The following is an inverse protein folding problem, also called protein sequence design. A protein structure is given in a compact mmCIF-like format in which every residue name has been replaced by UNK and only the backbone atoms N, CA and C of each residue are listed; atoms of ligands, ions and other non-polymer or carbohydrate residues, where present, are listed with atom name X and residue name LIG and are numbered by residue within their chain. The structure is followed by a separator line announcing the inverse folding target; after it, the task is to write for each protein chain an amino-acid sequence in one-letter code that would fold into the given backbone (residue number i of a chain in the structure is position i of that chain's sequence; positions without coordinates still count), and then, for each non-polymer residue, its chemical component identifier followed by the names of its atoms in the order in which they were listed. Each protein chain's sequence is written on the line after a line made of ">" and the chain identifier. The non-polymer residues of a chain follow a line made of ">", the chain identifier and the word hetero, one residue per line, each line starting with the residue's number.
data_IF_281898146391
#
_entry.id   IF_281898146391
#
_cell.length_a   1.000
_cell.length_b   1.000
_cell.length_c   1.000
_cell.angle_alpha   90.00
_cell.angle_beta   90.00
_cell.angle_gamma   90.00
#
_symmetry.space_group_name_H-M   'P 1'
#
loop_
_entity.id
_entity.type
_entity.pdbx_description
1 polymer ?
#
# COMPACT_ATOMS: atom_id res chain seq x y z
N UNK A 1 25.52 28.54 -13.76
CA UNK A 1 26.21 28.35 -12.63
C UNK A 1 25.58 27.01 -11.84
N UNK A 2 26.75 26.55 -11.25
CA UNK A 2 25.95 24.79 -11.00
C UNK A 2 25.80 24.95 -9.33
N UNK A 3 24.91 24.24 -8.76
CA UNK A 3 24.91 24.05 -7.60
C UNK A 3 26.17 24.26 -6.62
N UNK A 4 26.64 25.01 -5.72
CA UNK A 4 27.04 25.58 -4.55
C UNK A 4 26.92 24.77 -3.30
N UNK A 5 27.08 23.55 -3.39
CA UNK A 5 27.08 22.88 -2.04
C UNK A 5 27.49 23.86 -0.73
N UNK A 6 26.40 23.92 0.10
CA UNK A 6 26.20 24.40 1.41
C UNK A 6 26.48 23.55 2.61
N UNK A 7 26.20 22.63 2.85
CA UNK A 7 26.92 21.46 3.98
C UNK A 7 26.25 20.44 3.57
N UNK A 8 26.99 18.95 3.84
CA UNK A 8 26.09 18.04 3.86
C UNK A 8 25.61 17.57 2.63
N UNK A 9 24.73 16.85 2.31
CA UNK A 9 24.00 16.74 1.20
C UNK A 9 22.91 17.90 0.93
N UNK A 10 23.64 19.18 0.90
CA UNK A 10 22.77 20.13 0.67
C UNK A 10 23.00 21.26 -0.70
N UNK A 11 22.32 21.93 -0.89
CA UNK A 11 23.05 22.81 -2.08
C UNK A 11 22.34 23.83 -2.21
N UNK A 12 22.95 24.52 -2.60
CA UNK A 12 22.31 26.58 -2.75
C UNK A 12 22.37 26.38 -4.41
N UNK A 13 20.51 26.32 -5.16
CA UNK A 13 21.10 26.76 -6.36
C UNK A 13 20.96 28.40 -6.99
N UNK A 14 21.02 29.06 -7.81
CA UNK A 14 20.78 29.75 -8.55
C UNK A 14 20.38 30.02 -9.73
N UNK A 15 18.91 29.88 -10.06
CA UNK A 15 18.47 29.87 -11.28
C UNK A 15 18.21 30.67 -12.06
N UNK A 16 18.53 31.66 -11.54
CA UNK A 16 18.80 33.56 -11.95
C UNK A 16 17.42 34.02 -12.49
N UNK A 17 16.62 33.68 -11.80
CA UNK A 17 14.86 34.34 -12.27
C UNK A 17 14.67 34.97 -10.91
N UNK A 18 14.24 36.39 -10.96
CA UNK A 18 14.10 36.93 -9.65
C UNK A 18 12.73 36.83 -8.43
N UNK A 19 12.44 35.64 -8.95
CA UNK A 19 11.42 35.12 -7.95
C UNK A 19 11.47 35.27 -6.76
N UNK A 20 10.48 34.78 -5.93
CA UNK A 20 10.73 34.24 -4.48
C UNK A 20 11.59 33.21 -4.02
N UNK A 21 12.30 33.53 -2.80
CA UNK A 21 13.42 32.45 -2.63
C UNK A 21 12.09 30.77 -2.71
N UNK A 22 12.82 29.47 -3.11
CA UNK A 22 11.94 28.34 -3.12
C UNK A 22 13.07 27.79 -2.38
N UNK A 23 12.26 26.51 -1.50
CA UNK A 23 13.34 25.89 -0.82
C UNK A 23 12.95 24.54 -1.61
N UNK A 24 13.64 23.30 -1.09
CA UNK A 24 13.17 22.07 -2.25
C UNK A 24 13.94 21.18 -1.27
N UNK A 25 13.12 19.72 -1.13
CA UNK A 25 13.36 18.92 -0.27
C UNK A 25 13.66 17.94 -1.56
N UNK A 26 14.58 17.25 -1.09
CA UNK A 26 14.53 15.87 -1.76
C UNK A 26 15.48 14.92 -1.34
N UNK A 27 14.05 13.13 -1.30
CA UNK A 27 14.16 12.17 -0.34
C UNK A 27 14.12 11.17 -0.96
N UNK A 28 14.17 10.22 -0.53
CA UNK A 28 13.77 8.64 -1.05
C UNK A 28 13.37 7.74 0.06
N UNK A 29 12.10 7.70 -0.25
CA UNK A 29 11.09 6.77 1.44
C UNK A 29 11.17 5.66 1.24
N UNK A 30 11.71 4.41 2.08
CA UNK A 30 10.87 3.01 1.49
C UNK A 30 9.84 2.77 2.54
N UNK A 31 8.62 2.32 1.36
CA UNK A 31 7.68 1.44 2.77
C UNK A 31 7.38 0.37 2.97
N UNK A 32 7.83 -0.27 4.07
CA UNK A 32 8.34 -1.65 5.06
C UNK A 32 6.56 -2.46 4.76
N UNK A 33 5.46 -1.47 4.83
CA UNK A 33 3.81 -1.99 5.36
C UNK A 33 3.58 -2.61 3.43
N UNK A 34 3.07 -4.30 3.26
CA UNK A 34 2.71 -4.00 2.78
C UNK A 34 1.49 -3.42 1.70
N UNK A 35 0.51 -2.58 2.62
CA UNK A 35 -0.53 -1.77 2.98
C UNK A 35 -0.43 -0.52 1.90
N UNK A 36 1.11 -0.15 2.65
CA UNK A 36 1.33 1.03 2.35
C UNK A 36 2.00 1.29 0.69
N UNK A 37 2.91 0.46 0.19
CA UNK A 37 3.36 -0.23 -1.22
C UNK A 37 2.39 0.15 -1.94
N UNK A 38 1.13 -0.14 -1.65
CA UNK A 38 -0.39 -0.47 -2.71
C UNK A 38 -0.78 0.96 -2.48
N UNK A 39 -0.71 1.90 -1.38
CA UNK A 39 -1.58 2.58 -1.13
C UNK A 39 -0.14 3.81 -2.22
N UNK A 40 0.65 4.17 -2.21
CA UNK A 40 1.80 4.79 -2.57
C UNK A 40 1.70 4.43 -3.85
N UNK A 41 1.57 3.16 -4.66
CA UNK A 41 1.32 2.74 -5.87
C UNK A 41 0.16 3.34 -6.69
N UNK A 42 -1.50 3.71 -6.40
CA UNK A 42 -2.00 4.49 -6.19
C UNK A 42 -2.01 5.94 -6.32
N UNK A 43 -0.95 6.85 -6.14
CA UNK A 43 -0.37 7.47 -5.88
C UNK A 43 -0.17 8.77 -7.46
N UNK A 44 -0.53 9.54 -7.35
CA UNK A 44 -0.27 10.26 -9.10
C UNK A 44 1.75 10.33 -8.95
N UNK A 45 1.62 10.50 -9.84
CA UNK A 45 3.39 10.87 -10.36
C UNK A 45 3.78 12.90 -9.57
N UNK A 46 2.90 13.50 -9.36
CA UNK A 46 3.04 14.97 -8.60
C UNK A 46 2.10 15.18 -8.21
N UNK A 47 2.18 15.44 -6.77
CA UNK A 47 0.75 15.56 -6.25
C UNK A 47 1.09 17.37 -5.75
N UNK A 48 -0.42 18.06 -6.23
CA UNK A 48 -0.51 19.47 -5.65
C UNK A 48 -1.32 20.08 -4.51
N UNK A 49 -0.53 19.89 -3.76
CA UNK A 49 -0.73 20.66 -2.04
C UNK A 49 -1.27 22.20 -2.19
N UNK A 50 -2.07 22.31 -1.95
CA UNK A 50 -2.29 24.02 -1.52
C UNK A 50 -2.37 24.42 -0.32
N UNK A 51 -2.24 25.18 -0.30
CA UNK A 51 -2.72 25.68 1.63
C UNK A 51 -3.78 26.60 1.26
N UNK A 52 -4.67 25.92 2.29
CA UNK A 52 -5.96 25.93 2.76
C UNK A 52 -6.51 26.57 4.22
N UNK A 53 -7.51 26.76 4.81
CA UNK A 53 -8.21 27.00 5.67
C UNK A 53 -8.51 26.21 7.02
N UNK A 54 -8.42 24.52 6.32
CA UNK A 54 -8.72 23.13 6.50
C UNK A 54 -7.73 22.34 6.85
N UNK A 55 -6.66 22.71 5.72
CA UNK A 55 -5.53 21.92 5.16
C UNK A 55 -4.11 22.65 5.40
N UNK A 56 -3.33 21.47 5.86
CA UNK A 56 -1.55 21.96 5.24
C UNK A 56 -1.10 22.59 5.96
N UNK A 57 -1.62 23.36 7.55
CA UNK A 57 -1.25 23.93 7.96
C UNK A 57 -0.14 23.29 9.05
N UNK A 58 -0.20 22.38 9.25
CA UNK A 58 1.13 21.39 9.78
C UNK A 58 2.40 20.90 8.84
N UNK A 59 1.78 20.42 7.45
CA UNK A 59 3.12 20.35 6.75
C UNK A 59 3.95 21.83 6.50
N UNK A 60 3.03 22.92 6.35
CA UNK A 60 3.72 24.06 6.08
C UNK A 60 4.26 24.37 7.78
N UNK A 61 4.50 24.18 8.96
CA UNK A 61 5.42 24.57 10.04
C UNK A 61 6.13 23.67 10.19
N UNK A 62 6.06 22.02 9.20
CA UNK A 62 7.10 21.34 9.50
C UNK A 62 8.29 21.41 8.11
N UNK A 63 7.88 21.90 7.16
CA UNK A 63 8.69 22.29 6.32
C UNK A 63 9.50 23.43 6.59
N UNK A 64 9.25 24.73 7.32
CA UNK A 64 9.49 25.68 8.41
C UNK A 64 10.76 25.05 9.37
N UNK A 65 10.72 23.65 10.22
CA UNK A 65 11.38 23.68 11.06
C UNK A 65 12.58 22.67 10.22
N UNK A 66 12.27 22.04 9.18
CA UNK A 66 13.21 21.81 8.05
C UNK A 66 14.00 22.79 7.32
N UNK A 67 13.62 23.81 7.35
CA UNK A 67 14.33 24.83 7.19
C UNK A 67 15.29 25.24 7.58
N UNK A 68 14.72 26.03 9.29
CA UNK A 68 15.95 26.10 10.01
C UNK A 68 16.47 25.22 10.37
N UNK A 69 16.55 23.87 10.48
CA UNK A 69 17.07 22.66 10.75
C UNK A 69 18.48 22.96 10.10
N UNK A 70 18.08 22.64 8.82
CA UNK A 70 18.75 22.86 7.28
C UNK A 70 20.06 24.04 8.14
N UNK A 71 19.54 25.18 8.57
CA UNK A 71 20.64 26.42 8.54
C UNK A 71 21.48 26.59 9.22
N UNK A 72 21.02 25.87 10.91
CA UNK A 72 21.39 25.61 11.97
C UNK A 72 22.64 24.60 11.95
N UNK A 73 23.07 23.86 10.86
CA UNK A 73 24.16 23.03 10.48
C UNK A 73 24.58 22.05 11.98
N UNK A 74 23.61 21.72 12.78
CA UNK A 74 23.57 21.08 13.92
C UNK A 74 24.29 19.66 13.97
N UNK A 75 25.14 19.37 15.36
CA UNK A 75 25.43 17.60 15.58
C UNK A 75 23.93 16.92 15.04
N UNK A 76 24.20 16.31 14.58
CA UNK A 76 23.02 15.10 14.61
C UNK A 76 21.71 16.02 13.37
N UNK A 77 21.99 16.60 12.50
CA UNK A 77 21.23 17.22 12.21
C UNK A 77 20.36 16.74 10.71
N UNK A 78 21.31 15.63 10.21
CA UNK A 78 20.62 14.32 9.16
C UNK A 78 19.48 13.61 9.95
N UNK A 79 20.12 13.88 10.83
CA UNK A 79 19.41 12.47 11.97
C UNK A 79 17.80 12.99 11.84
N UNK A 80 17.34 14.63 12.62
CA UNK A 80 16.07 15.32 12.50
C UNK A 80 15.27 15.91 11.36
N UNK A 81 16.76 15.38 10.18
CA UNK A 81 16.35 15.90 8.79
C UNK A 81 15.07 14.78 8.59
N UNK A 82 15.52 13.43 8.93
CA UNK A 82 15.75 12.36 8.49
C UNK A 82 13.99 12.39 9.08
N UNK A 83 13.78 12.32 10.62
CA UNK A 83 12.45 12.21 11.01
C UNK A 83 11.62 13.06 10.63
N UNK A 84 11.67 14.46 10.49
CA UNK A 84 10.60 15.97 9.99
C UNK A 84 10.24 15.20 8.57
N UNK A 85 11.43 14.54 7.80
CA UNK A 85 10.69 14.13 6.50
C UNK A 85 9.87 12.65 6.46
N UNK A 86 9.75 12.01 7.63
CA UNK A 86 9.30 11.10 7.57
C UNK A 86 7.35 11.45 7.74
N UNK A 87 7.77 12.36 8.95
CA UNK A 87 6.49 12.69 8.99
C UNK A 87 6.06 13.90 8.64
N UNK A 88 6.78 14.48 7.52
CA UNK A 88 6.62 15.64 6.22
C UNK A 88 5.56 14.67 5.36
N UNK A 89 5.99 13.66 4.89
CA UNK A 89 6.02 12.39 3.86
C UNK A 89 4.66 12.06 4.57
N UNK A 90 4.19 11.33 5.84
CA UNK A 90 3.07 10.89 6.35
C UNK A 90 1.58 11.83 6.64
N UNK A 91 2.14 13.00 6.45
CA UNK A 91 1.53 14.44 6.60
C UNK A 91 0.58 14.06 4.98
N UNK A 92 1.66 14.40 4.32
CA UNK A 92 1.78 14.16 2.48
C UNK A 92 0.40 13.35 1.84
N UNK A 93 0.97 11.48 2.68
CA UNK A 93 0.07 10.93 2.11
C UNK A 93 -0.96 10.58 2.67
N UNK A 94 -1.13 11.07 3.91
CA UNK A 94 -2.68 11.14 4.41
C UNK A 94 -3.25 12.27 4.12
N UNK A 95 -3.16 13.42 4.01
CA UNK A 95 -3.82 14.45 3.39
C UNK A 95 -4.38 13.91 1.97
N UNK A 96 -3.44 13.59 0.90
CA UNK A 96 -3.80 12.74 -0.48
C UNK A 96 -4.52 11.68 -0.30
N UNK A 97 -4.51 11.01 1.12
CA UNK A 97 -5.65 9.60 0.80
C UNK A 97 -6.66 10.45 1.59
N UNK A 98 -7.09 11.70 2.09
CA UNK A 98 -8.36 12.14 2.64
C UNK A 98 -8.49 12.66 1.38
N UNK A 99 -8.34 13.36 0.70
CA UNK A 99 -8.81 14.22 -0.60
C UNK A 99 -8.92 13.42 -1.40
N UNK A 100 -8.68 12.51 -2.09
CA UNK A 100 -8.90 11.66 -2.83
C UNK A 100 -10.17 11.30 -3.56
N UNK A 101 -11.46 12.51 -4.54
CA UNK A 101 -12.04 12.96 -4.65
C UNK A 101 -12.85 11.42 -5.43
N UNK A 102 -11.94 11.04 -5.95
CA UNK A 102 -12.10 9.08 -6.35
C UNK A 102 -12.77 8.37 -4.99
N UNK A 103 -13.65 8.60 -4.55
CA UNK A 103 -14.55 7.66 -3.23
C UNK A 103 -15.09 6.43 -3.87
N UNK A 104 -14.56 6.92 -5.29
CA UNK A 104 -15.36 5.06 -6.39
C UNK A 104 -14.19 4.06 -6.32
N UNK A 105 -13.24 4.36 -6.72
CA UNK A 105 -11.93 3.67 -6.94
C UNK A 105 -10.62 3.61 -6.19
N UNK A 106 -9.94 2.61 -6.58
CA UNK A 106 -8.51 2.35 -5.71
C UNK A 106 -8.74 2.02 -4.87
N UNK A 107 -7.59 1.27 -3.88
CA UNK A 107 -7.28 0.72 -2.29
C UNK A 107 -7.83 1.45 -1.40
N UNK A 108 -7.83 2.87 -1.71
CA UNK A 108 -8.14 3.51 -0.03
C UNK A 108 -9.59 3.76 -0.27
N UNK A 109 -10.80 3.83 -1.78
CA UNK A 109 -11.70 3.76 -1.44
C UNK A 109 -12.70 2.67 -1.20
N UNK A 110 -11.50 1.68 -1.17
CA UNK A 110 -12.20 -0.22 -1.11
C UNK A 110 -11.60 -0.43 0.33
N UNK A 111 -10.79 0.55 0.95
CA UNK A 111 -10.85 0.43 2.71
C UNK A 111 -11.72 1.27 3.60
N UNK A 112 -12.64 2.11 2.93
CA UNK A 112 -13.49 3.25 3.13
C UNK A 112 -14.71 2.62 3.06
N UNK A 113 -15.14 1.62 1.99
CA UNK A 113 -16.14 0.59 2.18
C UNK A 113 -16.86 -0.16 3.12
N UNK A 114 -17.64 -0.03 3.33
CA UNK A 114 -18.51 -0.53 4.15
C UNK A 114 -18.35 -2.03 4.25
N UNK A 115 -18.75 -2.82 2.85
CA UNK A 115 -18.64 -3.73 2.58
C UNK A 115 -17.30 -4.61 2.13
N UNK A 116 -16.42 -3.75 1.24
CA UNK A 116 -14.83 -4.26 1.01
C UNK A 116 -14.06 -4.24 2.05
N UNK A 117 -14.10 -3.39 2.87
CA UNK A 117 -13.36 -3.30 3.78
C UNK A 117 -12.87 -4.36 4.84
N UNK A 118 -13.83 -4.54 5.57
CA UNK A 118 -14.12 -5.35 6.44
C UNK A 118 -13.33 -6.81 5.92
N UNK A 119 -13.80 -7.80 4.43
CA UNK A 119 -13.19 -8.23 3.46
C UNK A 119 -11.55 -8.45 3.45
N UNK A 120 -11.31 -7.30 3.06
CA UNK A 120 -9.56 -6.60 2.90
C UNK A 120 -9.37 -6.54 4.14
N UNK A 121 -9.95 -6.40 5.42
CA UNK A 121 -8.99 -6.33 6.31
C UNK A 121 -8.75 -7.50 6.71
N UNK A 122 -9.94 -8.65 6.74
CA UNK A 122 -9.67 -9.77 6.75
C UNK A 122 -8.48 -10.78 6.13
N UNK A 123 -8.63 -10.74 4.99
CA UNK A 123 -7.58 -10.86 3.97
C UNK A 123 -5.86 -10.63 5.10
N UNK A 124 -6.06 -9.24 4.99
CA UNK A 124 -4.71 -8.91 5.15
C UNK A 124 -4.14 -9.46 6.84
N UNK A 125 -4.89 -9.60 8.09
CA UNK A 125 -5.20 -10.22 8.60
C UNK A 125 -4.90 -11.12 9.35
N UNK A 126 -5.60 -12.60 8.53
CA UNK A 126 -5.07 -14.07 8.21
C UNK A 126 -5.08 -13.96 6.98
N UNK A 127 -4.10 -14.30 6.72
CA UNK A 127 -3.99 -14.58 4.76
C UNK A 127 -4.26 -15.94 5.05
N UNK A 128 -3.70 -16.84 5.87
CA UNK A 128 -3.91 -18.35 6.02
C UNK A 128 -5.10 -18.89 5.21
N UNK A 129 -6.20 -18.10 5.90
CA UNK A 129 -7.79 -18.61 5.94
C UNK A 129 -7.85 -19.01 4.38
N UNK A 130 -9.17 -20.10 4.55
CA UNK A 130 -9.89 -19.92 3.38
C UNK A 130 -10.81 -19.03 2.75
N UNK A 131 -10.07 -18.33 1.75
CA UNK A 131 -11.27 -16.99 1.42
C UNK A 131 -11.22 -17.01 0.62
N UNK A 132 -12.59 -17.65 -0.20
CA UNK A 132 -13.48 -18.36 -0.86
C UNK A 132 -14.66 -17.00 -1.32
N UNK A 133 -14.68 -17.14 -2.28
CA UNK A 133 -15.71 -15.60 -2.83
C UNK A 133 -17.07 -15.79 -2.11
N UNK A 134 -17.62 -16.79 -1.47
CA UNK A 134 -18.74 -16.94 -0.50
C UNK A 134 -18.46 -16.41 0.68
N UNK A 135 -17.10 -16.67 0.82
CA UNK A 135 -16.47 -15.83 2.38
C UNK A 135 -16.79 -14.61 2.52
N UNK A 136 -15.94 -13.98 1.26
CA UNK A 136 -16.08 -12.85 1.36
C UNK A 136 -17.03 -12.07 0.94
N UNK A 137 -18.01 -12.56 0.40
CA UNK A 137 -19.36 -11.95 0.01
C UNK A 137 -19.85 -11.82 1.38
N UNK A 138 -20.09 -12.80 2.20
CA UNK A 138 -20.57 -13.19 3.54
C UNK A 138 -20.08 -11.95 4.93
N UNK A 139 -18.84 -11.81 4.78
CA UNK A 139 -18.24 -10.57 5.19
C UNK A 139 -18.31 -9.41 4.97
N UNK A 140 -18.76 -9.22 3.68
CA UNK A 140 -19.11 -7.79 3.12
C UNK A 140 -20.62 -7.66 3.16
N UNK A 141 -21.25 -8.07 4.12
CA UNK A 141 -23.00 -8.85 3.90
C UNK A 141 -23.54 -8.43 2.55
N UNK A 142 -22.96 -9.14 1.04
CA UNK A 142 -23.26 -8.97 -0.16
C UNK A 142 -23.36 -10.22 -0.35
N UNK A 143 -24.30 -10.43 -1.65
CA UNK A 143 -24.35 -11.51 -2.41
C UNK A 143 -23.14 -11.49 -3.13
N UNK A 144 -23.22 -13.19 -3.59
CA UNK A 144 -21.42 -13.65 -4.31
C UNK A 144 -21.08 -12.71 -5.42
N UNK A 145 -22.49 -12.33 -6.50
CA UNK A 145 -22.41 -11.61 -7.90
C UNK A 145 -21.84 -10.07 -7.51
N UNK A 146 -22.57 -9.79 -6.69
CA UNK A 146 -22.59 -8.28 -6.15
C UNK A 146 -21.14 -7.74 -5.73
N UNK A 147 -20.77 -8.99 -4.29
CA UNK A 147 -19.39 -8.86 -4.49
C UNK A 147 -18.16 -8.57 -5.54
N UNK A 148 -18.56 -9.40 -6.22
CA UNK A 148 -17.35 -9.69 -7.24
C UNK A 148 -17.21 -8.58 -8.18
N UNK A 149 -18.12 -8.08 -8.77
CA UNK A 149 -18.09 -6.85 -9.27
C UNK A 149 -17.79 -5.61 -8.50
N UNK A 150 -18.69 -5.46 -7.92
CA UNK A 150 -18.23 -4.33 -6.55
C UNK A 150 -16.53 -3.96 -6.63
N UNK A 151 -15.97 -5.42 -6.19
CA UNK A 151 -14.54 -5.62 -5.73
C UNK A 151 -14.16 -5.26 -7.27
N UNK A 152 -14.14 -6.13 -8.14
CA UNK A 152 -13.53 -5.75 -9.15
C UNK A 152 -13.30 -4.37 -10.09
N UNK A 153 -14.33 -3.45 -10.10
CA UNK A 153 -14.70 -2.46 -10.38
C UNK A 153 -14.45 -1.03 -9.33
N UNK A 154 -13.84 -1.77 -7.88
CA UNK A 154 -13.29 -0.59 -7.18
C UNK A 154 -11.81 -1.27 -7.35
N UNK A 155 -11.54 -2.38 -7.14
CA UNK A 155 -10.13 -2.97 -7.12
C UNK A 155 -9.22 -2.71 -8.12
N UNK A 156 -9.77 -3.16 -9.40
CA UNK A 156 -9.92 -3.23 -11.22
C UNK A 156 -8.98 -4.75 -11.05
N UNK A 157 -9.00 -5.67 -9.91
CA UNK A 157 -9.07 -7.23 -10.11
C UNK A 157 -10.18 -7.34 -9.44
N UNK A 158 -10.10 -8.97 -9.71
CA UNK A 158 -11.14 -9.95 -9.27
C UNK A 158 -10.36 -10.48 -7.79
N UNK A 159 -11.58 -10.83 -6.92
CA UNK A 159 -11.27 -11.11 -5.80
C UNK A 159 -10.38 -12.24 -5.42
N UNK A 160 -10.44 -13.35 -5.71
CA UNK A 160 -9.49 -14.20 -6.00
C UNK A 160 -7.89 -14.11 -6.27
N UNK A 161 -7.99 -13.26 -7.25
CA UNK A 161 -6.55 -12.85 -7.74
C UNK A 161 -6.08 -11.96 -6.82
N UNK A 162 -6.54 -11.08 -6.21
CA UNK A 162 -5.96 -10.19 -4.98
C UNK A 162 -5.59 -11.32 -3.86
N UNK A 163 -6.36 -11.86 -3.30
CA UNK A 163 -5.98 -12.88 -2.58
C UNK A 163 -4.48 -13.64 -2.46
N UNK A 164 -4.73 -14.06 -4.22
CA UNK A 164 -3.20 -14.63 -4.41
C UNK A 164 -2.25 -13.78 -4.51
N UNK A 165 -2.36 -12.78 -5.33
CA UNK A 165 -1.25 -11.52 -5.72
C UNK A 165 -0.68 -11.53 -4.15
N UNK A 166 -1.67 -10.94 -3.12
CA UNK A 166 -0.83 -10.77 -1.72
C UNK A 166 -0.66 -11.64 -0.89
N UNK A 167 -1.12 -12.95 -0.82
CA UNK A 167 0.07 -14.08 -0.14
C UNK A 167 1.12 -14.92 -1.13
N UNK A 168 1.42 -13.66 -2.43
CA UNK A 168 2.09 -14.11 -2.99
C UNK A 168 3.64 -13.01 -2.36
N UNK A 169 2.96 -11.82 -2.14
CA UNK A 169 3.78 -10.88 -1.70
C UNK A 169 5.06 -10.93 -0.03
N UNK A 170 3.57 -11.64 0.50
CA UNK A 170 3.92 -12.15 2.06
C UNK A 170 4.78 -13.06 1.96
N UNK A 171 4.50 -14.27 1.13
CA UNK A 171 5.88 -15.51 0.73
C UNK A 171 7.00 -15.02 0.43
N UNK A 172 7.13 -13.26 -0.48
CA UNK A 172 8.56 -12.89 -0.67
C UNK A 172 9.25 -12.30 0.51
N UNK A 173 7.81 -11.53 1.64
CA UNK A 173 8.71 -11.49 2.46
C UNK A 173 8.67 -12.09 3.23
N UNK A 174 8.29 -13.49 3.56
CA UNK A 174 9.06 -14.56 4.89
C UNK A 174 9.60 -15.16 4.31
N UNK A 175 9.97 -15.22 2.79
CA UNK A 175 11.47 -16.03 2.68
C UNK A 175 12.27 -15.29 2.98
N UNK A 176 12.87 -14.12 3.07
CA UNK A 176 13.45 -13.35 3.57
C UNK A 176 14.41 -13.76 4.73
N UNK A 177 13.49 -14.38 5.30
CA UNK A 177 14.13 -15.13 7.22
C UNK A 177 14.36 -16.71 6.86
N UNK A 178 15.92 -16.90 7.46
CA UNK A 178 16.25 -17.73 7.35
C UNK A 178 15.78 -18.90 8.08
N UNK A 179 14.90 -19.20 9.02
CA UNK A 179 14.54 -19.91 10.32
C UNK A 179 12.93 -20.47 9.56
N UNK A 180 12.79 -20.00 8.77
CA UNK A 180 11.54 -20.31 8.03
C UNK A 180 11.70 -21.42 6.67
N UNK A 181 11.35 -22.26 6.64
CA UNK A 181 11.36 -23.42 5.94
C UNK A 181 9.86 -23.17 4.91
N UNK A 182 9.82 -23.60 3.54
CA UNK A 182 8.64 -23.17 2.14
C UNK A 182 7.95 -23.76 2.68
N UNK A 183 7.06 -25.03 3.22
CA UNK A 183 6.64 -26.11 3.79
C UNK A 183 5.67 -24.83 4.80
N UNK A 184 6.46 -24.29 5.72
CA UNK A 184 6.21 -23.48 6.88
C UNK A 184 5.28 -22.37 6.57
N UNK A 185 6.07 -21.86 5.56
CA UNK A 185 5.24 -20.31 4.56
C UNK A 185 4.25 -20.85 3.92
N UNK A 186 3.87 -21.94 3.29
CA UNK A 186 2.82 -22.37 2.46
C UNK A 186 2.04 -22.61 3.44
N UNK A 187 1.88 -23.23 4.25
CA UNK A 187 1.17 -23.62 5.25
C UNK A 187 0.51 -22.32 6.19
N UNK A 188 1.16 -21.24 6.42
CA UNK A 188 0.96 -19.92 6.86
C UNK A 188 0.05 -19.24 6.29
N UNK A 189 0.59 -19.28 4.91
CA UNK A 189 -0.04 -18.73 3.87
C UNK A 189 -1.49 -19.45 3.13
N UNK A 190 -1.57 -20.37 3.71
CA UNK A 190 -2.95 -21.09 3.05
C UNK A 190 -2.73 -21.23 1.56
N UNK A 191 -1.50 -21.63 1.09
CA UNK A 191 -1.28 -21.90 -0.07
C UNK A 191 -0.19 -23.03 -0.06
N UNK A 192 -0.49 -24.43 1.08
CA UNK A 192 -0.34 -26.01 0.50
C UNK A 192 -1.25 -26.77 -0.79
N UNK A 193 -0.61 -27.68 -1.48
CA UNK A 193 -1.30 -28.20 -1.92
C UNK A 193 -2.38 -28.99 -1.61
N UNK A 194 -3.75 -28.86 -2.24
CA UNK A 194 -4.81 -29.50 -2.01
C UNK A 194 -4.76 -30.83 -1.46
N UNK A 195 -4.80 -31.66 -0.51
CA UNK A 195 -4.13 -32.99 -0.57
C UNK A 195 -4.99 -34.00 -2.06
N UNK A 196 -4.46 -34.74 -2.61
CA UNK A 196 -5.24 -35.60 -3.64
C UNK A 196 -6.29 -36.62 -3.63
N UNK A 197 -6.25 -36.81 -2.01
CA UNK A 197 -7.44 -37.33 -1.17
C UNK A 197 -8.67 -37.09 -2.00
N UNK A 198 -9.15 -35.70 -2.27
CA UNK A 198 -10.03 -35.01 -2.39
C UNK A 198 -10.83 -34.81 -3.63
N UNK A 199 -10.06 -35.76 -4.62
CA UNK A 199 -10.53 -36.05 -5.83
C UNK A 199 -11.46 -36.97 -5.95
N UNK A 200 -12.61 -37.09 -6.09
CA UNK A 200 -13.67 -37.70 -5.98
C UNK A 200 -13.32 -39.44 -7.07
N UNK A 201 -12.87 -40.60 -6.22
CA UNK A 201 -12.57 -41.57 -6.80
C UNK A 201 -13.77 -41.74 -8.45
N UNK A 202 -13.41 -41.70 -9.64
CA UNK A 202 -14.25 -41.91 -10.90
C UNK A 202 -15.00 -43.55 -10.48
N UNK A 203 -16.29 -43.86 -10.33
CA UNK A 203 -16.71 -44.74 -10.49
C UNK A 203 -16.89 -45.65 -11.49
N UNK A 204 -15.79 -46.19 -11.52
CA UNK A 204 -15.81 -47.58 -12.93
C UNK A 204 -16.98 -48.23 -13.03
N UNK A 205 -18.20 -48.24 -12.61
CA UNK A 205 -19.55 -48.56 -13.40
C UNK A 205 -19.33 -48.40 -15.00
N UNK A 206 -18.92 -49.75 -15.76
CA UNK A 206 -19.40 -49.27 -17.24
C UNK A 206 -21.04 -49.24 -17.45
N UNK A 207 -21.56 -48.77 -18.37
CA UNK A 207 -22.32 -48.43 -18.75
C UNK A 207 -23.49 -49.16 -19.38
N UNK A 208 -24.49 -49.37 -18.82
CA UNK A 208 -25.43 -50.08 -18.75
C UNK A 208 -26.09 -50.40 -20.49
N UNK A 209 -25.70 -49.93 -21.36
CA UNK A 209 -25.77 -49.78 -22.90
C UNK A 209 -25.18 -50.97 -23.80
N UNK A 210 -24.29 -51.30 -23.01
CA UNK A 210 -23.07 -52.30 -23.59
C UNK A 210 -23.96 -53.61 -23.56
N UNK A 211 -25.14 -53.94 -23.80
CA UNK A 211 -25.66 -55.50 -24.56
C UNK A 211 -26.36 -55.10 -25.40
#
# INVERSE_FOLDING_TARGET
>A
MGPRQISGTSYSLNTGGGGARSLIFCCTVDFEEPLADRLIGTMPAKLLLREGPNRTRSLGMLLEVMAAEMAEESVGSATIMARLADAAISIIVRDWARDSDDHRRGWLAALRDRGLGPALLGIHTRPGENWSLARLARTAAMSRSTFAERFSHVLGVSPARYVLEFRMREAKRLLLDPSLTIPAIAARLGMLPKPLSAVPQADHRKPSWAT
#
